data_IF_599355518824
#
_entry.id   IF_599355518824
#
_cell.length_a   1.000
_cell.length_b   1.000
_cell.length_c   1.000
_cell.angle_alpha   90.00
_cell.angle_beta   90.00
_cell.angle_gamma   90.00
#
_symmetry.space_group_name_H-M   'P 1'
#
loop_
_entity.id
_entity.type
_entity.pdbx_description
1 polymer ?
#
# COMPACT_ATOMS: atom_id res chain seq x y z
N UNK A 1 -7.22 7.75 -10.45
CA UNK A 1 -6.25 8.21 -9.41
C UNK A 1 -4.81 8.28 -10.17
N UNK A 2 -4.47 9.90 -10.49
CA UNK A 2 -3.93 10.74 -10.80
C UNK A 2 -3.92 11.74 -10.16
N UNK A 3 -3.56 12.37 -8.95
CA UNK A 3 -4.30 14.00 -8.72
C UNK A 3 -3.03 13.86 -7.21
N UNK A 4 -1.96 13.27 -6.83
CA UNK A 4 -1.17 13.71 -6.17
C UNK A 4 0.59 12.97 -6.53
N UNK A 5 1.55 13.91 -6.33
CA UNK A 5 2.88 13.73 -6.69
C UNK A 5 3.43 12.57 -5.88
N UNK A 6 2.42 12.16 -4.82
CA UNK A 6 3.00 11.25 -4.14
C UNK A 6 2.28 9.96 -3.94
N UNK A 7 1.80 9.47 -4.75
CA UNK A 7 1.19 8.51 -5.56
C UNK A 7 1.98 7.52 -6.06
N UNK A 8 1.79 6.16 -5.41
CA UNK A 8 2.64 5.19 -6.61
C UNK A 8 1.96 3.57 -6.81
N UNK A 9 2.79 2.85 -7.43
CA UNK A 9 2.06 1.74 -7.96
C UNK A 9 3.28 0.81 -8.45
N UNK A 10 3.39 -0.34 -7.25
CA UNK A 10 4.53 -1.39 -7.00
C UNK A 10 3.51 -2.99 -7.72
N UNK A 11 4.01 -3.20 -8.80
CA UNK A 11 3.48 -4.74 -9.28
C UNK A 11 4.36 -6.07 -9.41
N UNK A 12 4.01 -6.84 -8.46
CA UNK A 12 4.45 -8.09 -8.84
C UNK A 12 3.88 -8.75 -9.91
N UNK A 13 4.32 -9.30 -10.77
CA UNK A 13 3.49 -9.66 -11.95
C UNK A 13 3.28 -10.95 -12.00
N UNK A 14 3.91 -11.76 -11.30
CA UNK A 14 3.95 -12.94 -10.72
C UNK A 14 3.33 -14.44 -12.30
N UNK A 15 2.68 -14.96 -12.27
CA UNK A 15 2.14 -16.19 -13.05
C UNK A 15 1.02 -15.60 -13.88
N UNK A 16 0.75 -15.95 -14.93
CA UNK A 16 -0.45 -15.86 -15.86
C UNK A 16 -1.69 -16.94 -15.73
N UNK A 17 -2.93 -15.82 -14.96
CA UNK A 17 -4.03 -16.53 -14.56
C UNK A 17 -4.18 -16.43 -13.44
N UNK A 18 -5.75 -16.30 -12.84
CA UNK A 18 -5.57 -16.08 -11.15
C UNK A 18 -5.82 -14.65 -10.95
N UNK A 19 -6.21 -14.12 -9.90
CA UNK A 19 -6.69 -13.12 -9.37
C UNK A 19 -5.78 -12.23 -9.45
N UNK A 20 -6.07 -10.55 -9.67
CA UNK A 20 -4.99 -9.61 -8.92
C UNK A 20 -5.77 -9.12 -7.71
N UNK A 21 -4.55 -9.31 -6.84
CA UNK A 21 -4.94 -8.95 -5.32
C UNK A 21 -3.69 -7.44 -5.38
N UNK A 22 -5.06 -6.97 -4.28
CA UNK A 22 -3.92 -5.25 -4.00
C UNK A 22 -4.03 -5.11 -2.97
N UNK A 23 -2.40 -4.49 -2.62
CA UNK A 23 -2.37 -4.08 -0.90
C UNK A 23 -2.30 -2.45 -0.58
N UNK A 24 -3.52 -2.23 -0.18
CA UNK A 24 -3.23 -0.58 -0.01
C UNK A 24 -2.80 -0.30 0.93
N UNK A 25 -1.61 0.92 1.07
CA UNK A 25 -0.79 1.55 1.85
C UNK A 25 -1.01 2.73 1.76
N UNK A 26 -1.52 3.32 3.28
CA UNK A 26 -1.44 5.14 3.43
C UNK A 26 -0.12 5.07 4.49
N UNK A 27 0.07 6.53 4.72
CA UNK A 27 1.48 6.92 4.98
C UNK A 27 1.43 8.37 5.06
N UNK A 28 0.22 9.04 4.94
CA UNK A 28 -0.12 10.86 5.29
C UNK A 28 -0.01 10.63 7.59
N UNK A 29 -0.12 11.73 7.58
CA UNK A 29 0.12 11.74 9.33
C UNK A 29 -0.85 13.30 9.29
N UNK A 30 -1.63 13.49 10.98
CA UNK A 30 -2.36 13.75 11.30
C UNK A 30 -1.93 15.77 11.62
N UNK A 31 -2.39 16.69 11.45
CA UNK A 31 -2.04 17.51 12.28
C UNK A 31 -2.19 17.70 13.89
N UNK A 32 -1.37 18.03 14.45
CA UNK A 32 -1.34 17.50 16.19
C UNK A 32 -1.12 18.96 16.74
N UNK A 33 -1.72 19.29 17.75
CA UNK A 33 -1.04 20.87 18.26
C UNK A 33 0.22 21.23 18.01
N UNK A 34 0.09 22.61 17.53
CA UNK A 34 0.97 23.07 17.62
C UNK A 34 1.51 22.92 16.24
N UNK A 35 0.59 22.66 15.08
CA UNK A 35 1.10 22.11 13.70
C UNK A 35 2.11 20.70 13.60
N UNK A 36 2.58 20.49 14.91
CA UNK A 36 3.23 18.74 14.78
C UNK A 36 2.55 18.06 14.02
N UNK A 37 3.05 17.02 12.70
CA UNK A 37 2.77 16.31 12.49
C UNK A 37 2.71 14.71 13.22
N UNK A 38 1.63 14.17 13.45
CA UNK A 38 1.65 13.01 13.98
C UNK A 38 0.59 11.79 13.43
N UNK A 39 1.47 10.54 13.66
CA UNK A 39 0.49 9.40 13.23
C UNK A 39 -0.16 8.85 13.87
N UNK A 40 -1.42 9.16 14.12
CA UNK A 40 -2.65 9.45 15.27
C UNK A 40 -3.56 7.53 14.28
N UNK A 41 -3.71 7.57 13.61
CA UNK A 41 -3.91 6.49 12.97
C UNK A 41 -2.82 5.37 11.98
N UNK A 42 -1.78 5.47 13.10
CA UNK A 42 -0.52 4.77 12.69
C UNK A 42 -0.20 4.17 11.32
N UNK A 43 -0.66 5.11 9.68
CA UNK A 43 -0.08 4.53 8.89
C UNK A 43 1.20 4.80 8.27
N UNK A 44 2.41 5.43 9.48
CA UNK A 44 3.54 4.81 9.82
C UNK A 44 4.47 3.67 9.59
N UNK A 45 3.54 2.71 9.86
CA UNK A 45 3.31 1.39 10.78
C UNK A 45 2.76 0.29 9.48
N UNK A 46 1.44 0.98 9.20
CA UNK A 46 0.51 0.15 8.54
C UNK A 46 1.33 -0.17 7.00
N UNK A 47 2.09 1.35 6.31
CA UNK A 47 2.46 1.22 5.26
C UNK A 47 3.69 0.15 5.19
N UNK A 48 4.43 -0.18 6.04
CA UNK A 48 5.57 -0.86 5.78
C UNK A 48 5.24 -2.76 6.15
N UNK A 49 4.17 -2.78 7.10
CA UNK A 49 3.56 -4.28 7.40
C UNK A 49 2.67 -4.47 6.20
N UNK A 50 1.80 -3.43 5.10
CA UNK A 50 1.39 -4.17 4.17
C UNK A 50 2.50 -4.03 2.70
N UNK A 51 3.51 -3.85 2.97
CA UNK A 51 4.36 -4.01 1.92
C UNK A 51 5.21 -5.20 2.43
N UNK A 52 5.21 -5.04 3.66
CA UNK A 52 5.82 -6.62 4.18
C UNK A 52 5.14 -7.86 3.98
N UNK A 53 3.93 -7.92 3.82
CA UNK A 53 2.91 -8.81 3.60
C UNK A 53 2.80 -8.75 2.06
N UNK A 54 3.01 -7.80 1.29
CA UNK A 54 2.86 -8.23 -0.03
C UNK A 54 3.99 -8.90 -0.50
N UNK A 55 5.16 -8.63 0.08
CA UNK A 55 6.29 -9.37 -0.35
C UNK A 55 6.56 -10.64 -0.02
N UNK A 56 5.98 -11.01 1.62
CA UNK A 56 5.83 -12.38 1.75
C UNK A 56 4.84 -13.18 0.86
N UNK A 57 3.60 -12.55 0.42
CA UNK A 57 2.87 -13.21 -0.27
C UNK A 57 3.62 -13.46 -1.64
N UNK A 58 4.32 -12.73 -2.35
CA UNK A 58 4.88 -12.94 -3.77
C UNK A 58 5.81 -14.11 -3.14
N UNK A 59 6.73 -14.17 -2.12
CA UNK A 59 7.47 -15.43 -2.00
C UNK A 59 6.76 -16.70 -2.34
N UNK A 60 5.64 -16.72 -1.41
CA UNK A 60 4.65 -18.01 -1.20
C UNK A 60 4.01 -18.46 -2.99
N UNK A 61 3.57 -17.34 -3.36
CA UNK A 61 3.14 -17.53 -4.37
C UNK A 61 4.08 -17.79 -5.42
N UNK A 62 5.43 -17.47 -5.24
CA UNK A 62 6.79 -17.86 -6.42
C UNK A 62 7.07 -19.52 -6.12
N UNK A 63 7.09 -19.93 -4.76
CA UNK A 63 7.30 -21.24 -3.92
C UNK A 63 6.53 -22.30 -4.59
N UNK A 64 5.19 -21.99 -4.62
CA UNK A 64 4.16 -22.50 -4.96
C UNK A 64 3.27 -22.42 -5.79
N UNK A 65 3.92 -21.96 -7.28
CA UNK A 65 3.42 -21.39 -8.60
C UNK A 65 2.22 -21.27 -8.49
N UNK A 66 1.66 -20.58 -7.28
CA UNK A 66 0.10 -20.10 -7.27
C UNK A 66 0.26 -19.20 -8.97
N UNK A 67 -0.71 -19.10 -9.63
CA UNK A 67 -1.00 -18.08 -10.48
C UNK A 67 -2.19 -16.49 -10.40
N UNK A 68 -1.31 -15.48 -10.30
CA UNK A 68 -2.05 -14.28 -10.73
C UNK A 68 -1.10 -13.00 -9.95
N UNK A 69 -1.35 -12.00 -9.61
CA UNK A 69 -0.81 -11.22 -9.85
C UNK A 69 -0.94 -10.48 -8.72
N UNK A 70 0.13 -9.24 -7.81
CA UNK A 70 0.00 -8.14 -6.40
C UNK A 70 0.32 -6.88 -7.38
N UNK A 71 -0.06 -6.48 -6.87
CA UNK A 71 -0.02 -4.62 -6.52
C UNK A 71 0.05 -3.89 -5.04
N UNK A 72 1.24 -3.37 -4.95
CA UNK A 72 1.13 -2.29 -4.10
C UNK A 72 0.71 -1.00 -4.54
N UNK A 73 -0.64 -0.25 -3.77
CA UNK A 73 -1.31 0.83 -4.37
C UNK A 73 -0.86 1.90 -3.08
N UNK A 74 0.09 3.05 -2.86
CA UNK A 74 0.68 4.29 -2.23
C UNK A 74 -1.22 4.63 -2.40
N UNK A 75 -1.60 5.25 -1.03
CA UNK A 75 -2.43 6.00 -1.36
C UNK A 75 -2.34 7.08 0.00
N UNK A 76 -2.34 8.32 -0.65
CA UNK A 76 -1.54 9.17 0.19
C UNK A 76 -2.88 10.55 0.82
N UNK A 77 -3.21 10.94 1.47
CA UNK A 77 -4.06 11.65 1.92
C UNK A 77 -5.15 10.91 2.14
N UNK A 78 -5.40 9.59 3.21
CA UNK A 78 -6.37 9.52 3.20
C UNK A 78 -7.50 9.69 4.45
N UNK A 79 -6.40 10.63 5.43
CA UNK A 79 -6.83 11.47 6.58
C UNK A 79 -7.71 12.64 5.64
N UNK A 80 -7.70 13.11 4.69
CA UNK A 80 -8.05 14.23 4.03
C UNK A 80 -9.29 13.81 3.28
N UNK A 81 -10.78 14.18 3.51
CA UNK A 81 -12.03 13.71 3.47
C UNK A 81 -12.16 14.67 2.22
N UNK A 82 -12.65 13.90 0.71
CA UNK A 82 -12.48 14.41 -0.39
C UNK A 82 -14.28 15.34 -0.35
N UNK A 83 -13.83 16.90 -0.73
CA UNK A 83 -15.02 17.66 -0.98
C UNK A 83 -16.04 17.16 -1.94
#
# INVERSE_FOLDING_TARGET
>A
MKTLPTVFKATYPGQEGGPTIAFLVEYDALRGPGGKAFHGCQHNMQGPIGIGAAVALAEVMKARKIPGRLVVQGTPAEEIPRR
#
